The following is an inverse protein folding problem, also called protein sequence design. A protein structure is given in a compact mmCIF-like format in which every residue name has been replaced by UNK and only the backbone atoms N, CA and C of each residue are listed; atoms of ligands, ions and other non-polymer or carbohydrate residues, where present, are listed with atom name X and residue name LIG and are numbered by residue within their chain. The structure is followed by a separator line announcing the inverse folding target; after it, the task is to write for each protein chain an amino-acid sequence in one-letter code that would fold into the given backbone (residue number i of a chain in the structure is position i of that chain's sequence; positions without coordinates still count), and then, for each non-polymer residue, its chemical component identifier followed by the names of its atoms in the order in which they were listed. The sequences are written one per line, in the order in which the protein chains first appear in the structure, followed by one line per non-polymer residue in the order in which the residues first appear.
data_IF_107098323472
#
_entry.id   IF_107098323472
#
_cell.length_a   1.000
_cell.length_b   1.000
_cell.length_c   1.000
_cell.angle_alpha   90.00
_cell.angle_beta   90.00
_cell.angle_gamma   90.00
#
_symmetry.space_group_name_H-M   'P 1'
#
loop_
_entity.id
_entity.type
_entity.pdbx_description
1 polymer ?
#
# COMPACT_ATOMS: atom_id res chain seq x y z
N UNK A 1 -17.79 -11.21 -2.52
CA UNK A 1 -17.03 -10.55 -3.49
C UNK A 1 -15.72 -11.82 -3.03
N UNK A 2 -15.17 -12.58 -3.84
CA UNK A 2 -14.11 -13.72 -3.68
C UNK A 2 -12.70 -12.62 -4.01
N UNK A 3 -11.94 -13.36 -3.42
CA UNK A 3 -10.27 -12.45 -3.86
C UNK A 3 -10.02 -12.90 -5.20
N UNK A 4 -10.35 -14.26 -5.71
CA UNK A 4 -9.94 -15.14 -7.29
C UNK A 4 -10.58 -13.94 -8.02
N UNK A 5 -11.72 -13.04 -7.62
CA UNK A 5 -12.52 -11.85 -8.68
C UNK A 5 -11.30 -10.78 -8.88
N UNK A 6 -10.10 -10.37 -8.00
CA UNK A 6 -9.71 -9.73 -7.83
C UNK A 6 -8.26 -10.12 -8.68
N UNK A 7 -7.90 -11.25 -8.65
CA UNK A 7 -6.62 -12.01 -9.21
C UNK A 7 -6.96 -11.83 -11.10
N UNK A 8 -8.05 -12.22 -11.31
CA UNK A 8 -8.45 -11.97 -12.65
C UNK A 8 -8.22 -10.36 -13.34
N UNK A 9 -8.45 -9.35 -12.54
CA UNK A 9 -8.18 -8.10 -12.91
C UNK A 9 -6.57 -8.13 -12.50
N UNK A 10 -6.09 -8.75 -12.20
CA UNK A 10 -4.61 -8.49 -12.45
C UNK A 10 -3.98 -9.46 -13.71
N UNK A 11 -4.69 -10.32 -14.02
CA UNK A 11 -4.00 -10.61 -15.66
C UNK A 11 -4.10 -9.42 -16.98
N UNK A 12 -4.64 -8.46 -16.25
CA UNK A 12 -5.12 -7.68 -17.76
C UNK A 12 -4.02 -6.29 -17.52
N UNK A 13 -2.90 -6.05 -16.26
CA UNK A 13 -1.74 -5.52 -16.39
C UNK A 13 -1.38 -5.51 -17.22
N UNK A 14 -1.34 -4.73 -18.41
CA UNK A 14 -0.27 -4.59 -19.66
C UNK A 14 1.07 -3.67 -19.46
N UNK A 15 1.73 -4.26 -18.82
CA UNK A 15 3.12 -3.83 -18.39
C UNK A 15 4.08 -4.70 -19.58
N UNK A 16 4.75 -4.07 -20.50
CA UNK A 16 5.51 -4.95 -21.28
C UNK A 16 6.58 -5.77 -20.69
N UNK A 17 6.51 -6.98 -20.94
CA UNK A 17 7.46 -7.22 -20.51
C UNK A 17 9.60 -7.03 -20.26
N UNK A 18 9.62 -6.28 -21.09
CA UNK A 18 10.94 -5.67 -21.24
C UNK A 18 11.10 -4.30 -19.81
N UNK A 19 9.86 -3.64 -19.72
CA UNK A 19 9.41 -2.79 -18.52
C UNK A 19 9.55 -3.42 -17.50
N UNK A 20 8.99 -4.23 -16.88
CA UNK A 20 8.43 -5.20 -15.82
C UNK A 20 10.00 -5.87 -15.35
N UNK A 21 10.78 -6.11 -16.35
CA UNK A 21 12.47 -6.70 -15.96
C UNK A 21 13.12 -5.77 -15.79
N UNK A 22 12.89 -4.03 -16.05
CA UNK A 22 13.53 -3.00 -15.96
C UNK A 22 13.46 -2.78 -14.79
N UNK A 23 11.79 -2.71 -14.48
CA UNK A 23 11.22 -1.95 -13.03
C UNK A 23 12.31 -3.02 -11.60
N UNK A 24 12.30 -4.04 -12.37
CA UNK A 24 12.26 -5.38 -10.86
C UNK A 24 10.91 -6.43 -11.06
N UNK A 25 9.64 -5.43 -11.21
CA UNK A 25 8.03 -5.53 -10.84
C UNK A 25 8.11 -7.39 -11.09
N UNK A 26 7.99 -7.74 -9.91
CA UNK A 26 7.42 -9.02 -9.27
C UNK A 26 5.99 -9.17 -9.11
N UNK A 27 5.26 -10.07 -10.25
CA UNK A 27 3.53 -10.26 -9.63
C UNK A 27 3.73 -11.24 -8.71
N UNK A 28 3.26 -11.35 -7.45
CA UNK A 28 3.14 -12.25 -6.01
C UNK A 28 1.78 -13.04 -6.05
N UNK A 29 1.49 -13.87 -6.86
CA UNK A 29 0.32 -14.46 -6.62
C UNK A 29 -0.11 -14.32 -5.21
N UNK A 30 -1.49 -14.20 -5.10
CA UNK A 30 -2.40 -14.15 -3.78
C UNK A 30 -2.27 -15.05 -3.54
N UNK A 31 -2.20 -16.58 -3.90
CA UNK A 31 -1.71 -17.73 -2.74
C UNK A 31 -0.24 -17.76 -1.33
N UNK A 32 0.36 -16.90 -2.58
CA UNK A 32 1.63 -16.61 -2.20
C UNK A 32 1.63 -15.78 -0.91
N UNK A 33 0.74 -14.65 -1.29
CA UNK A 33 0.53 -13.36 -0.04
C UNK A 33 0.23 -13.84 0.87
N UNK A 34 -0.91 -15.00 0.79
CA UNK A 34 -1.50 -15.50 1.90
C UNK A 34 -0.86 -15.83 2.72
N UNK A 35 -0.15 -16.91 2.23
CA UNK A 35 1.05 -18.11 3.20
C UNK A 35 1.89 -16.90 3.74
N UNK A 36 2.58 -15.59 3.24
CA UNK A 36 2.96 -14.91 4.00
C UNK A 36 2.25 -13.81 5.04
N UNK A 37 1.41 -13.41 4.57
CA UNK A 37 0.40 -13.11 6.06
C UNK A 37 -0.05 -13.67 7.29
N UNK A 38 -0.03 -15.52 7.18
CA UNK A 38 -0.01 -16.05 7.74
C UNK A 38 0.91 -16.67 8.87
N UNK A 39 2.46 -15.75 8.19
CA UNK A 39 3.16 -16.33 9.04
C UNK A 39 3.32 -14.91 9.87
N UNK A 40 2.60 -14.12 10.06
CA UNK A 40 2.56 -12.79 10.52
C UNK A 40 1.72 -13.17 11.76
N UNK A 41 0.73 -13.62 11.16
CA UNK A 41 -0.25 -13.93 12.26
C UNK A 41 -1.77 -14.46 11.28
N UNK A 42 -2.45 -16.01 12.39
CA UNK A 42 -3.54 -16.55 11.38
C UNK A 42 -4.63 -15.49 11.97
N UNK A 43 -5.73 -15.60 11.16
CA UNK A 43 -6.93 -15.34 10.95
C UNK A 43 -8.07 -16.36 12.16
N UNK A 44 -7.31 -17.07 12.29
CA UNK A 44 -7.85 -17.87 13.32
C UNK A 44 -7.26 -17.94 14.98
N UNK A 45 -6.51 -16.63 14.97
CA UNK A 45 -6.07 -16.62 15.58
C UNK A 45 -6.73 -14.82 16.57
N UNK A 46 -7.56 -14.68 17.30
CA UNK A 46 -8.20 -13.37 17.64
C UNK A 46 -7.28 -12.86 18.13
N UNK A 47 -6.01 -12.83 18.53
CA UNK A 47 -5.38 -12.04 19.20
C UNK A 47 -4.29 -11.64 18.55
N UNK A 48 -3.93 -12.24 16.77
CA UNK A 48 -3.20 -11.50 15.56
C UNK A 48 -3.60 -10.17 15.53
N UNK A 49 -2.16 -9.73 15.01
CA UNK A 49 -2.43 -8.28 14.88
C UNK A 49 -3.12 -7.92 13.57
N UNK A 50 -3.84 -9.16 12.94
CA UNK A 50 -4.60 -8.80 11.80
C UNK A 50 -5.97 -8.00 12.55
N UNK A 51 -6.52 -8.25 13.73
CA UNK A 51 -7.48 -7.76 14.36
C UNK A 51 -7.12 -6.46 15.54
N UNK A 52 -6.07 -6.28 15.61
CA UNK A 52 -5.36 -4.67 16.26
C UNK A 52 -5.78 -3.38 15.08
N UNK A 53 -6.49 -2.79 15.30
CA UNK A 53 -6.86 -1.63 14.93
C UNK A 53 -5.57 -0.15 14.91
N UNK A 54 -4.72 -0.32 16.09
CA UNK A 54 -3.68 0.30 16.44
C UNK A 54 -2.50 0.12 15.19
N UNK A 55 -2.29 -1.13 14.69
CA UNK A 55 -1.28 -2.08 14.23
C UNK A 55 -1.17 -1.50 12.58
N UNK A 56 -0.23 -0.46 12.15
CA UNK A 56 0.11 -0.38 10.39
C UNK A 56 0.85 -1.56 9.77
N UNK A 57 1.06 -1.30 8.18
CA UNK A 57 1.33 -2.28 7.37
C UNK A 57 1.92 -1.17 6.40
N UNK A 58 3.00 -1.48 6.23
CA UNK A 58 3.65 -0.87 4.88
C UNK A 58 3.82 -1.89 3.75
N UNK A 59 4.07 -1.31 2.48
CA UNK A 59 4.87 -2.23 1.64
C UNK A 59 5.26 -1.46 0.68
N UNK A 60 6.72 -1.45 1.21
CA UNK A 60 7.61 -0.55 0.92
C UNK A 60 8.33 -0.55 -0.58
N UNK A 61 7.60 -1.32 -1.79
CA UNK A 61 7.16 -1.25 -2.98
C UNK A 61 6.30 -2.52 -3.52
N UNK A 62 5.13 -1.46 -3.51
CA UNK A 62 3.77 -1.78 -3.54
C UNK A 62 3.38 -2.54 -5.27
N UNK A 63 4.13 -1.69 -6.36
CA UNK A 63 4.00 -2.15 -7.50
C UNK A 63 2.27 -1.74 -7.91
N UNK A 64 1.68 -2.79 -8.09
CA UNK A 64 0.28 -2.26 -8.99
C UNK A 64 -0.60 -2.76 -8.15
N UNK A 65 -0.23 -2.75 -6.10
CA UNK A 65 -0.92 -3.00 -5.20
C UNK A 65 -1.61 -4.36 -4.48
N UNK A 66 -0.78 -5.18 -4.97
CA UNK A 66 -1.26 -7.08 -4.53
C UNK A 66 -1.14 -7.34 -3.14
N UNK A 67 0.12 -6.83 -2.80
CA UNK A 67 -0.16 -6.95 -1.31
C UNK A 67 -0.38 -6.20 -0.53
N UNK A 68 -0.90 -4.78 -0.62
CA UNK A 68 -1.88 -3.62 -0.18
C UNK A 68 -3.20 -4.22 -0.28
N UNK A 69 -3.80 -4.42 -1.67
CA UNK A 69 -5.69 -5.21 -1.61
C UNK A 69 -5.18 -6.25 -0.68
N UNK A 70 -4.49 -7.17 -0.88
CA UNK A 70 -4.36 -8.74 0.11
C UNK A 70 -4.81 -8.06 1.68
N UNK A 71 -4.15 -7.38 1.94
CA UNK A 71 -4.20 -6.83 3.68
C UNK A 71 -4.89 -6.67 3.58
N UNK A 72 -5.53 -5.34 2.63
CA UNK A 72 -6.74 -5.02 3.22
C UNK A 72 -8.07 -5.73 3.32
N UNK A 73 -8.13 -6.64 2.18
CA UNK A 73 -9.07 -7.86 2.22
C UNK A 73 -8.72 -8.87 3.37
N UNK A 74 -7.72 -9.38 4.03
CA UNK A 74 -7.99 -9.70 5.33
C UNK A 74 -8.20 -8.69 6.27
N UNK A 75 -7.72 -7.51 6.57
CA UNK A 75 -8.47 -6.88 7.44
C UNK A 75 -10.09 -6.92 7.02
N UNK A 76 -10.30 -6.00 6.39
CA UNK A 76 -11.95 -6.01 6.52
C UNK A 76 -13.14 -7.60 6.07
N UNK A 77 -12.59 -8.24 5.65
CA UNK A 77 -13.47 -9.63 4.94
C UNK A 77 -13.23 -10.38 6.26
N UNK A 78 -12.14 -10.93 6.07
CA UNK A 78 -11.73 -12.34 7.26
C UNK A 78 -11.70 -11.87 8.43
N UNK A 79 -11.02 -10.41 9.18
CA UNK A 79 -10.95 -9.74 10.27
C UNK A 79 -12.03 -9.12 10.93
N UNK A 80 -13.04 -8.31 10.19
CA UNK A 80 -14.12 -7.21 10.04
C UNK A 80 -13.88 -6.04 10.51
N UNK A 81 -12.64 -5.66 10.12
CA UNK A 81 -12.48 -4.14 10.50
C UNK A 81 -13.14 -3.95 9.61
N UNK A 82 -13.31 -2.50 10.26
CA UNK A 82 -14.12 -0.86 9.49
C UNK A 82 -12.75 -0.96 8.34
N UNK A 83 -13.62 -0.66 7.19
CA UNK A 83 -13.40 -0.11 5.93
C UNK A 83 -12.01 1.05 5.96
N UNK A 84 -12.73 2.13 6.19
CA UNK A 84 -11.83 3.12 6.85
C UNK A 84 -10.61 2.88 7.53
N UNK A 85 -10.67 2.32 8.63
CA UNK A 85 -9.69 2.09 9.96
C UNK A 85 -8.71 1.07 9.14
N UNK A 86 -9.47 0.30 8.55
CA UNK A 86 -8.22 -0.58 7.81
C UNK A 86 -7.51 -0.23 6.46
N UNK A 87 -7.80 1.15 6.12
CA UNK A 87 -7.39 1.72 4.81
C UNK A 87 -6.60 2.66 5.41
N UNK A 88 -6.54 3.53 6.97
CA UNK A 88 -5.86 4.88 7.15
C UNK A 88 -4.67 3.52 8.24
N UNK A 89 -5.01 2.24 8.09
CA UNK A 89 -3.50 1.88 8.82
C UNK A 89 -2.46 0.81 7.87
N UNK A 90 -2.78 0.95 6.14
CA UNK A 90 -2.09 0.40 5.45
C UNK A 90 -1.87 1.45 4.44
N UNK A 91 -0.16 1.34 4.34
CA UNK A 91 0.63 2.41 3.30
C UNK A 91 1.43 1.43 2.18
N UNK A 92 1.75 2.09 1.42
CA UNK A 92 2.55 1.46 0.51
C UNK A 92 3.31 2.63 -0.44
N UNK A 93 4.65 2.44 -0.66
CA UNK A 93 5.53 3.30 -1.81
C UNK A 93 5.85 2.90 -2.93
N UNK A 94 5.97 3.08 -4.03
CA UNK A 94 6.20 2.89 -5.08
C UNK A 94 6.98 4.32 -5.73
N UNK A 95 8.14 3.67 -6.64
CA UNK A 95 8.40 4.31 -7.26
C UNK A 95 8.49 4.91 -8.87
N UNK A 96 7.47 4.06 -9.60
CA UNK A 96 7.32 4.47 -11.25
C UNK A 96 6.20 4.98 -10.36
N UNK A 97 5.68 6.05 -11.58
CA UNK A 97 4.12 6.93 -11.45
C UNK A 97 3.16 6.23 -12.13
N UNK A 98 3.58 5.35 -12.87
CA UNK A 98 2.33 5.11 -13.70
C UNK A 98 1.63 3.49 -12.96
N UNK A 99 2.94 3.34 -12.66
CA UNK A 99 2.38 1.64 -11.56
C UNK A 99 1.82 2.62 -10.69
N UNK A 100 1.98 3.79 -9.70
CA UNK A 100 1.66 4.35 -8.51
C UNK A 100 0.20 4.51 -8.82
N UNK A 101 0.00 5.50 -10.00
CA UNK A 101 -1.35 5.87 -10.25
C UNK A 101 -2.27 4.83 -10.61
N UNK A 102 -1.72 3.37 -11.43
CA UNK A 102 -2.47 2.40 -11.50
C UNK A 102 -3.18 1.58 -10.07
N UNK A 103 -1.69 1.28 -9.21
CA UNK A 103 -2.05 1.18 -7.60
C UNK A 103 -2.84 1.57 -7.17
N UNK A 104 -2.91 3.07 -7.21
CA UNK A 104 -4.10 3.94 -6.53
C UNK A 104 -5.18 3.81 -6.81
N UNK A 105 -6.03 3.70 -8.26
CA UNK A 105 -7.23 3.38 -8.73
C UNK A 105 -7.24 2.32 -8.41
N UNK A 106 -6.49 1.13 -8.65
CA UNK A 106 -7.44 -0.60 -7.87
C UNK A 106 -7.40 -0.37 -6.70
N UNK A 107 -6.49 0.34 -5.47
CA UNK A 107 -7.35 0.68 -4.17
C UNK A 107 -8.65 1.06 -3.82
N UNK A 108 -8.73 2.12 -4.74
CA UNK A 108 -9.99 3.01 -4.60
C UNK A 108 -11.06 2.12 -5.41
N UNK A 109 -11.19 1.19 -6.18
CA UNK A 109 -12.05 0.40 -6.84
C UNK A 109 -12.37 -0.78 -5.70
N UNK A 110 -11.30 -1.24 -5.52
CA UNK A 110 -11.29 -2.33 -4.07
C UNK A 110 -12.41 -1.78 -3.13
N UNK A 111 -11.60 -0.91 -2.80
CA UNK A 111 -12.36 -0.11 -1.23
C UNK A 111 -14.36 0.36 -1.28
N UNK A 112 -14.50 0.93 -2.48
CA UNK A 112 -15.53 1.49 -2.78
C UNK A 112 -16.28 0.26 -3.09
N UNK A 113 -16.07 -1.49 -2.82
CA UNK A 113 -17.48 -2.36 -2.61
C UNK A 113 -17.69 -2.60 -1.19
N UNK A 114 -16.89 -1.88 -0.01
CA UNK A 114 -17.19 -2.08 1.01
C UNK A 114 -17.68 -0.41 1.91
N UNK A 115 -17.51 0.10 1.14
CA UNK A 115 -17.54 1.90 1.33
C UNK A 115 -18.01 3.20 0.51
N UNK A 116 -18.90 3.79 0.32
CA UNK A 116 -19.86 5.14 -0.01
C UNK A 116 -18.90 6.13 0.22
N UNK A 117 -18.10 6.03 1.14
CA UNK A 117 -17.58 7.08 1.25
C UNK A 117 -16.48 7.72 0.60
N UNK A 118 -15.86 8.82 0.69
CA UNK A 118 -15.03 9.41 -0.19
C UNK A 118 -13.66 9.11 1.03
N UNK A 119 -13.00 8.28 0.08
CA UNK A 119 -11.52 7.49 1.29
C UNK A 119 -10.38 8.52 0.18
N UNK A 120 -10.39 9.15 -0.50
CA UNK A 120 -9.43 10.31 -1.72
C UNK A 120 -8.00 10.42 -0.61
N UNK A 121 -8.73 10.99 0.37
CA UNK A 121 -7.25 11.88 0.85
C UNK A 121 -6.12 10.81 2.09
N UNK A 122 -7.21 9.75 2.21
CA UNK A 122 -6.37 8.65 2.92
C UNK A 122 -5.15 7.70 1.70
N UNK A 123 -6.00 7.29 0.70
CA UNK A 123 -5.20 7.12 -0.46
C UNK A 123 -4.29 8.25 -0.61
N UNK A 124 -4.13 9.12 -1.17
CA UNK A 124 -3.37 10.02 -1.70
C UNK A 124 -2.22 10.37 -0.43
N UNK A 125 -2.65 10.35 1.13
CA UNK A 125 -1.77 10.04 2.22
C UNK A 125 -1.06 8.87 2.25
N UNK A 126 -1.41 8.06 2.45
CA UNK A 126 -0.67 6.72 2.45
C UNK A 126 -0.25 5.89 1.50
N UNK A 127 -0.28 6.22 0.36
CA UNK A 127 0.25 5.52 -0.82
C UNK A 127 0.71 6.61 -1.74
N UNK A 128 2.07 6.56 -1.87
CA UNK A 128 3.37 7.56 -1.98
C UNK A 128 3.92 7.28 -3.18
N UNK A 129 4.21 8.03 -4.53
CA UNK A 129 5.53 8.13 -5.39
C UNK A 129 6.68 8.66 -5.05
N UNK A 130 7.09 7.69 -4.59
CA UNK A 130 8.92 8.15 -3.98
C UNK A 130 10.05 6.68 -3.92
N UNK A 131 11.02 6.85 -3.87
CA UNK A 131 12.12 6.34 -3.64
C UNK A 131 12.41 5.91 -2.33
N UNK A 132 11.96 4.52 -2.00
CA UNK A 132 11.73 4.54 -0.20
C UNK A 132 13.00 4.63 0.52
N UNK A 133 14.27 4.94 -0.04
CA UNK A 133 15.40 5.68 0.34
C UNK A 133 15.35 7.07 0.81
N UNK A 134 14.38 7.73 -0.48
CA UNK A 134 14.31 9.28 -0.17
C UNK A 134 13.16 9.74 0.53
N UNK A 135 12.60 8.52 1.44
CA UNK A 135 11.07 8.38 2.69
C UNK A 135 11.57 8.22 3.92
N UNK A 136 10.90 9.23 4.73
CA UNK A 136 11.30 9.29 6.39
C UNK A 136 9.65 8.69 6.47
N UNK A 137 9.96 6.84 6.77
CA UNK A 137 8.61 5.69 7.32
C UNK A 137 8.17 6.38 8.43
N UNK A 138 8.86 6.66 9.77
CA UNK A 138 8.89 7.40 10.84
C UNK A 138 7.87 8.28 11.05
N UNK A 139 7.93 9.43 10.24
CA UNK A 139 7.17 11.25 9.75
C UNK A 139 6.42 10.82 9.03
N UNK A 140 5.98 9.62 7.90
CA UNK A 140 5.79 9.74 6.91
C UNK A 140 5.59 10.83 6.14
N UNK A 141 6.57 11.33 5.60
CA UNK A 141 7.01 12.28 4.60
C UNK A 141 8.63 11.84 3.87
N UNK A 142 9.17 13.11 2.88
CA UNK A 142 10.31 12.83 2.29
C UNK A 142 11.55 14.01 2.78
N UNK A 143 12.55 12.90 3.36
CA UNK A 143 13.47 13.42 3.61
C UNK A 143 13.83 14.76 2.99
N UNK A 144 14.37 15.57 4.14
CA UNK A 144 14.99 16.70 3.81
C UNK A 144 16.73 16.34 3.30
N UNK A 145 16.77 17.07 1.90
CA UNK A 145 18.01 17.46 1.82
C UNK A 145 18.88 17.90 2.27
N UNK A 146 20.01 17.52 2.54
CA UNK A 146 21.42 18.50 3.03
C UNK A 146 21.10 20.74 2.42
N UNK A 147 20.64 20.55 1.24
CA UNK A 147 20.44 22.09 0.96
C UNK A 147 18.93 22.44 1.23
N UNK A 148 18.30 21.83 1.83
CA UNK A 148 16.87 22.40 2.02
C UNK A 148 17.19 22.78 3.55
N UNK A 149 17.87 21.59 4.75
CA UNK A 149 18.28 22.25 5.95
C UNK A 149 18.87 23.30 6.08
N UNK A 150 20.32 23.35 5.16
CA UNK A 150 21.03 24.48 5.01
C UNK A 150 19.95 26.08 4.93
N UNK A 151 18.85 25.74 3.57
CA UNK A 151 18.15 27.15 3.38
C UNK A 151 17.43 27.22 4.71
N UNK A 152 16.53 26.37 4.97
CA UNK A 152 15.97 27.00 6.07
C UNK A 152 17.11 27.28 7.75
N UNK A 153 17.84 26.93 7.84
CA UNK A 153 18.86 27.64 8.78
C UNK A 153 19.44 28.86 8.56
N UNK A 154 19.72 29.21 7.03
CA UNK A 154 19.75 30.68 6.71
C UNK A 154 18.80 32.07 7.14
N UNK A 155 17.78 31.31 6.35
CA UNK A 155 16.14 31.85 6.48
C UNK A 155 15.90 32.51 8.25
N UNK A 156 16.67 31.62 9.20
CA UNK A 156 16.41 32.00 10.54
C UNK A 156 17.42 33.14 11.35
N UNK A 157 18.25 33.40 10.65
CA UNK A 157 19.67 34.72 10.63
C UNK A 157 19.39 35.61 9.91
N UNK A 158 18.22 35.72 9.07
CA UNK A 158 17.86 37.02 8.82
C UNK A 158 16.68 37.53 9.56
#
# INVERSE_FOLDING_TARGET
MSIEQFDNDFAHYECNDEERKKLGQVWTPYSVIEKMMDKVGLVSDKSSIWYDETKTNLDPTMGAGNIVIAILYRRIVECGQNPRVALSNTYGIELDLKTHLYAKERIKKFMSHFTNEDLTKIIDHNFVCSDIFEWDIENWCKKQSEDDVKSELEGFFE
#
